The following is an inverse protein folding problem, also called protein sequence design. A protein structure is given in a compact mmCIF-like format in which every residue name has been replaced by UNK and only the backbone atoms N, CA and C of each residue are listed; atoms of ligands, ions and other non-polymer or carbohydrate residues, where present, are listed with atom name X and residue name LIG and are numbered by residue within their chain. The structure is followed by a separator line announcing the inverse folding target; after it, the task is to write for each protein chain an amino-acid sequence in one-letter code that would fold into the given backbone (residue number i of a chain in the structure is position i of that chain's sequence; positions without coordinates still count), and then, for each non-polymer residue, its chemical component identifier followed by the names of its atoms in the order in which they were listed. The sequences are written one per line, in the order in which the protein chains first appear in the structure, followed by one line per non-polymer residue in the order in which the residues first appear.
data_IF_413462335442
#
_entry.id   IF_413462335442
#
_cell.length_a   1.000
_cell.length_b   1.000
_cell.length_c   1.000
_cell.angle_alpha   90.00
_cell.angle_beta   90.00
_cell.angle_gamma   90.00
#
_symmetry.space_group_name_H-M   'P 1'
#
loop_
_entity.id
_entity.type
_entity.pdbx_description
1 polymer ?
#
# COMPACT_ATOMS: atom_id res chain seq x y z
N UNK A 1 7.40 24.61 6.09
CA UNK A 1 7.25 24.62 4.70
C UNK A 1 7.98 24.96 4.24
N UNK A 2 8.40 26.91 4.35
CA UNK A 2 9.59 27.31 3.35
C UNK A 2 10.84 26.40 3.59
N UNK A 3 11.28 25.71 4.35
CA UNK A 3 12.47 24.96 4.28
C UNK A 3 12.48 23.69 3.25
N UNK A 4 11.42 23.16 3.93
CA UNK A 4 11.24 21.77 3.01
C UNK A 4 11.34 22.61 1.05
N UNK A 5 10.14 23.24 0.82
CA UNK A 5 10.47 24.14 -0.43
C UNK A 5 12.19 24.02 -0.87
N UNK A 6 12.63 25.12 0.07
CA UNK A 6 13.91 25.01 -0.25
C UNK A 6 14.99 23.81 -0.53
N UNK A 7 15.03 22.81 0.42
CA UNK A 7 15.48 21.72 0.18
C UNK A 7 14.79 21.19 -1.16
N UNK A 8 14.12 21.05 -1.21
CA UNK A 8 13.27 20.12 -2.12
C UNK A 8 13.84 20.69 -3.90
N UNK A 9 13.82 21.97 -3.70
CA UNK A 9 14.96 22.91 -4.90
C UNK A 9 16.26 22.54 -5.11
N UNK A 10 16.91 22.72 -3.60
CA UNK A 10 18.74 22.74 -3.74
C UNK A 10 18.96 21.51 -3.92
N UNK A 11 18.23 20.14 -3.79
CA UNK A 11 18.52 18.97 -4.19
C UNK A 11 17.76 18.51 -5.64
N UNK A 12 17.32 19.11 -6.48
CA UNK A 12 16.82 18.97 -7.60
C UNK A 12 15.51 18.08 -7.51
N UNK A 13 15.08 17.56 -6.90
CA UNK A 13 13.84 16.64 -6.29
C UNK A 13 12.91 17.19 -6.82
N UNK A 14 12.46 18.74 -6.82
CA UNK A 14 11.61 19.37 -7.12
C UNK A 14 11.34 21.07 -7.96
N UNK A 15 10.92 20.58 -9.25
CA UNK A 15 11.57 22.18 -9.64
C UNK A 15 10.19 23.27 -9.48
N UNK A 16 8.90 22.60 -9.53
CA UNK A 16 7.59 23.64 -9.02
C UNK A 16 7.76 23.89 -7.90
N UNK A 17 6.24 25.06 -7.78
CA UNK A 17 6.03 25.40 -6.40
C UNK A 17 4.98 24.63 -5.83
N UNK A 18 5.15 24.51 -4.62
CA UNK A 18 4.08 23.59 -3.67
C UNK A 18 4.68 22.23 -3.42
N UNK A 19 5.80 22.11 -3.60
CA UNK A 19 6.14 20.51 -2.70
C UNK A 19 5.33 20.48 -1.27
N UNK A 20 5.55 21.55 -0.54
CA UNK A 20 5.35 21.19 0.66
C UNK A 20 3.64 21.17 1.08
N UNK A 21 3.35 21.29 -0.18
CA UNK A 21 1.30 21.61 -0.03
C UNK A 21 1.41 19.80 -0.36
N UNK A 22 2.08 19.84 -1.33
CA UNK A 22 1.70 18.00 -1.95
C UNK A 22 2.14 16.94 -0.76
N UNK A 23 3.01 17.43 -0.29
CA UNK A 23 3.45 16.65 1.13
C UNK A 23 2.39 16.90 2.46
N UNK A 24 2.08 18.16 2.44
CA UNK A 24 1.01 18.44 3.64
C UNK A 24 -0.30 17.22 3.19
N UNK A 25 -0.55 17.53 2.03
CA UNK A 25 -2.07 16.55 1.30
C UNK A 25 -2.22 15.26 1.91
N UNK A 26 -0.97 14.87 1.39
CA UNK A 26 -0.38 13.40 1.95
C UNK A 26 -0.68 12.66 3.16
N UNK A 27 -0.04 13.54 3.95
CA UNK A 27 -0.44 13.70 5.17
C UNK A 27 -1.79 13.73 5.93
N UNK A 28 -2.09 14.39 5.60
CA UNK A 28 -3.55 14.87 5.73
C UNK A 28 -4.45 13.28 5.65
N UNK A 29 -4.35 12.88 4.38
CA UNK A 29 -4.81 11.65 4.37
C UNK A 29 -4.41 10.26 4.90
N UNK A 30 -2.84 10.35 5.39
CA UNK A 30 -2.75 9.30 6.33
C UNK A 30 -3.28 9.42 7.70
N UNK A 31 -3.65 10.59 8.18
CA UNK A 31 -4.22 11.22 8.80
C UNK A 31 -5.55 10.79 9.82
N UNK A 32 -6.23 10.63 9.05
CA UNK A 32 -7.90 10.00 9.19
C UNK A 32 -8.26 8.49 9.06
N UNK A 33 -7.71 7.99 9.51
CA UNK A 33 -7.82 6.51 9.65
C UNK A 33 -9.13 6.05 10.14
N UNK A 34 -9.77 4.96 9.93
CA UNK A 34 -10.84 4.39 10.45
C UNK A 34 -10.64 3.96 11.96
N UNK A 35 -10.78 3.39 13.27
CA UNK A 35 -10.34 3.45 14.70
C UNK A 35 -10.53 2.24 14.34
N UNK A 36 -10.82 1.36 13.77
CA UNK A 36 -10.92 -0.35 13.95
C UNK A 36 -9.65 -0.86 12.92
N UNK A 37 -9.12 -0.07 12.25
CA UNK A 37 -8.54 -0.60 11.13
C UNK A 37 -7.15 0.96 10.66
N UNK A 38 -6.51 1.45 11.74
CA UNK A 38 -5.88 2.79 11.97
C UNK A 38 -4.77 2.82 11.05
N UNK A 39 -4.07 1.39 11.06
CA UNK A 39 -2.83 1.45 10.04
C UNK A 39 -2.70 0.95 8.60
N UNK A 40 -3.89 0.67 8.41
CA UNK A 40 -4.38 0.18 6.50
C UNK A 40 -4.99 1.12 6.00
N UNK A 41 -6.00 1.75 6.40
CA UNK A 41 -6.79 2.85 5.88
C UNK A 41 -5.71 3.88 5.19
N UNK A 42 -4.60 3.97 6.51
CA UNK A 42 -3.76 5.26 6.11
C UNK A 42 -3.21 4.92 5.05
N UNK A 43 -2.40 3.74 5.20
CA UNK A 43 -1.32 3.10 3.75
C UNK A 43 -2.37 3.16 2.28
N UNK A 44 -3.53 2.47 2.47
CA UNK A 44 -4.12 2.59 1.06
C UNK A 44 -4.20 4.07 0.52
N UNK A 45 -5.09 5.01 1.67
CA UNK A 45 -5.20 6.52 1.36
C UNK A 45 -3.66 6.93 0.88
N UNK A 46 -2.60 7.02 1.30
CA UNK A 46 -1.52 7.57 0.73
C UNK A 46 -0.69 7.06 -0.71
N UNK A 47 -1.00 5.20 -0.31
CA UNK A 47 -0.84 5.06 -1.43
C UNK A 47 -1.93 5.02 -3.21
N UNK A 48 -2.84 5.36 -3.03
CA UNK A 48 -3.53 5.82 -4.04
C UNK A 48 -3.55 7.24 -4.16
N UNK A 49 -2.76 8.26 -2.78
CA UNK A 49 -2.39 9.59 -3.00
C UNK A 49 -1.76 9.53 -3.85
N UNK A 50 -0.61 9.01 -3.48
CA UNK A 50 1.04 8.34 -3.91
C UNK A 50 0.90 8.45 -5.64
N UNK A 51 -0.12 7.47 -5.78
CA UNK A 51 0.01 6.70 -6.84
C UNK A 51 -0.57 7.69 -8.34
N UNK A 52 -1.83 8.79 -7.77
CA UNK A 52 -2.20 9.26 -8.67
C UNK A 52 -1.60 10.78 -8.55
N UNK A 53 -0.61 11.18 -7.99
CA UNK A 53 0.39 12.72 -7.84
C UNK A 53 1.54 11.89 -8.36
N UNK A 54 1.99 10.41 -8.72
CA UNK A 54 2.31 9.87 -9.46
C UNK A 54 2.48 9.83 -11.19
N UNK A 55 1.03 9.32 -11.37
CA UNK A 55 0.37 9.22 -12.88
C UNK A 55 -0.01 10.43 -13.41
N UNK A 56 -0.23 11.39 -12.84
CA UNK A 56 -0.47 13.07 -13.63
C UNK A 56 -1.61 12.76 -14.36
N UNK A 57 -2.50 13.67 -13.89
CA UNK A 57 -3.81 13.99 -14.30
C UNK A 57 -4.37 14.07 -16.14
N UNK A 58 -2.91 14.25 -16.45
CA UNK A 58 -3.41 15.35 -17.82
C UNK A 58 -2.40 14.70 -19.26
N UNK A 59 -1.54 13.47 -18.79
CA UNK A 59 -0.46 13.43 -20.21
C UNK A 59 0.29 13.82 -20.43
N UNK A 60 0.87 14.61 -19.02
CA UNK A 60 2.18 15.10 -19.04
C UNK A 60 3.26 13.50 -17.95
N UNK A 61 4.21 13.55 -18.38
CA UNK A 61 4.59 12.09 -17.62
C UNK A 61 4.96 12.45 -16.13
N UNK A 62 4.54 11.46 -15.86
CA UNK A 62 4.62 10.77 -14.87
C UNK A 62 6.04 11.28 -14.20
N UNK A 63 5.75 12.42 -13.07
CA UNK A 63 7.20 12.81 -12.05
C UNK A 63 6.47 12.21 -11.02
N UNK A 64 8.32 11.31 -10.65
CA UNK A 64 8.01 10.49 -9.30
C UNK A 64 8.87 11.45 -8.67
N UNK A 65 7.70 12.09 -7.44
CA UNK A 65 7.77 12.60 -6.52
C UNK A 65 7.76 11.80 -5.29
N UNK A 66 8.26 10.13 -5.31
CA UNK A 66 8.89 9.49 -4.05
C UNK A 66 9.82 10.32 -3.62
N UNK A 67 10.92 10.74 -4.12
CA UNK A 67 12.36 11.71 -3.35
C UNK A 67 11.93 12.58 -2.58
N UNK A 68 10.88 13.60 -3.03
CA UNK A 68 9.87 14.94 -2.28
C UNK A 68 9.10 14.02 -0.89
N UNK A 69 8.86 13.20 -1.10
CA UNK A 69 7.49 12.67 -0.30
C UNK A 69 8.91 12.08 1.01
N UNK A 70 9.82 11.54 0.61
CA UNK A 70 10.79 10.48 1.85
C UNK A 70 11.32 11.73 2.25
N UNK A 71 11.81 12.99 1.62
CA UNK A 71 12.45 14.14 2.25
C UNK A 71 11.03 14.98 3.32
N UNK A 72 9.65 14.99 2.65
CA UNK A 72 8.90 15.80 3.10
C UNK A 72 7.90 15.31 4.60
N UNK A 73 8.19 13.41 4.50
CA UNK A 73 7.06 13.16 5.79
C UNK A 73 7.77 13.52 7.16
N UNK A 74 9.36 13.43 7.30
CA UNK A 74 9.94 13.09 8.41
C UNK A 74 9.88 14.98 9.18
N UNK A 75 9.67 15.55 8.16
CA UNK A 75 9.29 17.31 8.32
C UNK A 75 8.12 17.56 8.85
N UNK A 76 7.01 17.11 7.83
CA UNK A 76 5.90 17.88 8.11
C UNK A 76 5.03 16.60 9.19
N UNK A 77 5.25 15.19 8.98
CA UNK A 77 3.98 14.36 9.89
C UNK A 77 5.25 12.96 10.05
N UNK A 78 5.96 13.34 11.06
CA UNK A 78 6.68 12.56 11.53
C UNK A 78 6.24 11.33 11.83
N UNK A 79 4.78 11.24 12.53
CA UNK A 79 3.96 10.30 12.62
C UNK A 79 3.97 9.31 11.87
N UNK A 80 3.83 9.78 10.32
CA UNK A 80 3.34 8.84 9.57
C UNK A 80 4.35 8.41 8.58
N UNK A 81 5.64 8.31 9.06
CA UNK A 81 7.06 8.00 8.19
C UNK A 81 6.90 6.47 7.78
N UNK A 82 6.50 5.93 8.94
CA UNK A 82 6.44 3.82 9.34
C UNK A 82 5.34 3.68 8.08
N UNK A 83 4.09 4.69 7.93
CA UNK A 83 2.84 4.06 6.81
C UNK A 83 3.05 4.61 5.60
N UNK A 84 4.59 5.84 5.17
CA UNK A 84 5.18 6.00 3.96
C UNK A 84 6.07 4.91 3.95
N UNK A 85 6.81 4.46 4.65
CA UNK A 85 7.59 2.93 4.19
C UNK A 85 7.10 2.12 4.09
N UNK A 86 5.81 1.66 4.45
CA UNK A 86 4.92 0.56 3.85
C UNK A 86 4.55 0.74 2.53
N UNK A 87 4.61 1.88 2.23
CA UNK A 87 3.46 1.91 0.73
C UNK A 87 5.15 2.40 -0.27
N UNK A 88 6.40 2.68 0.16
CA UNK A 88 7.51 2.91 -0.54
C UNK A 88 7.46 1.11 -1.54
N UNK A 89 7.66 0.21 0.19
CA UNK A 89 7.70 -1.13 0.13
C UNK A 89 6.66 -2.26 -0.75
N UNK A 90 5.10 -1.04 -0.47
CA UNK A 90 4.29 -1.86 -1.26
C UNK A 90 4.02 -3.00 -0.49
N UNK A 91 4.02 -2.30 0.97
CA UNK A 91 3.30 -3.35 1.88
C UNK A 91 1.88 -3.18 2.31
N UNK A 92 1.12 -3.04 1.32
CA UNK A 92 -0.54 -2.67 1.47
C UNK A 92 -0.90 -3.87 1.73
N UNK A 93 -1.35 -3.65 3.56
CA UNK A 93 -2.29 -5.23 3.67
C UNK A 93 -3.79 -4.63 3.33
N UNK A 94 -4.28 -5.74 2.93
CA UNK A 94 -5.13 -5.85 2.12
C UNK A 94 -6.19 -7.27 2.68
N UNK A 95 -7.83 -6.74 2.28
CA UNK A 95 -8.98 -7.60 3.36
C UNK A 95 -9.46 -8.52 2.66
N UNK A 96 -11.08 -8.71 2.11
CA UNK A 96 -11.68 -9.59 1.28
C UNK A 96 -11.80 -8.94 0.35
N UNK A 97 -11.68 -9.78 -0.86
CA UNK A 97 -11.51 -9.81 -2.45
C UNK A 97 -10.60 -10.56 -3.40
N UNK A 98 -10.81 -10.16 -4.59
CA UNK A 98 -9.87 -10.61 -5.62
C UNK A 98 -9.37 -9.86 -6.36
N UNK A 99 -7.64 -10.13 -5.82
CA UNK A 99 -6.58 -9.05 -6.25
C UNK A 99 -6.19 -9.78 -7.47
N UNK A 100 -5.54 -8.99 -8.44
CA UNK A 100 -4.57 -9.40 -9.48
C UNK A 100 -3.08 -9.37 -8.57
N UNK A 101 -2.29 -10.15 -8.95
CA UNK A 101 -0.69 -10.34 -8.73
C UNK A 101 -0.01 -9.63 -9.67
N UNK A 102 0.48 -8.51 -9.25
CA UNK A 102 1.79 -7.68 -9.63
C UNK A 102 1.99 -6.46 -8.88
N UNK A 103 2.67 -5.02 -9.71
CA UNK A 103 2.97 -4.16 -8.87
C UNK A 103 2.53 -2.71 -9.04
N UNK A 104 1.19 -2.80 -10.02
CA UNK A 104 0.41 -1.48 -10.50
C UNK A 104 0.04 -1.02 -9.03
N UNK A 105 -1.17 -0.33 -9.58
CA UNK A 105 -2.16 0.03 -8.61
C UNK A 105 -3.43 -0.92 -8.64
N UNK A 106 -3.64 -1.23 -7.17
CA UNK A 106 -5.06 -2.21 -6.78
C UNK A 106 -4.55 -3.61 -7.11
N UNK A 107 -3.07 -3.85 -7.31
CA UNK A 107 -2.87 -5.15 -7.32
C UNK A 107 -1.78 -5.29 -5.86
N UNK A 108 -1.54 -6.77 -5.74
CA UNK A 108 -1.10 -7.32 -4.66
C UNK A 108 0.53 -7.32 -4.65
N UNK A 109 1.54 -7.31 -4.17
CA UNK A 109 2.91 -7.56 -4.83
C UNK A 109 2.98 -9.07 -4.77
N UNK A 110 3.74 -9.91 -5.47
CA UNK A 110 4.32 -11.15 -4.46
C UNK A 110 4.91 -10.88 -3.56
N UNK A 111 4.78 -11.77 -2.35
CA UNK A 111 5.25 -11.98 -1.45
C UNK A 111 4.78 -12.87 -0.14
N UNK A 112 4.89 -12.84 0.87
CA UNK A 112 4.37 -13.84 1.99
C UNK A 112 3.57 -13.44 3.00
N UNK A 113 1.97 -13.41 3.31
CA UNK A 113 1.42 -12.24 3.59
C UNK A 113 0.62 -13.47 5.02
N UNK A 114 0.52 -12.68 5.79
CA UNK A 114 -0.26 -13.61 7.15
C UNK A 114 -1.12 -12.81 7.95
N UNK A 115 -2.17 -13.19 8.06
CA UNK A 115 -3.65 -12.56 9.03
C UNK A 115 -3.23 -11.39 9.83
N UNK A 116 -3.84 -10.65 10.36
CA UNK A 116 -2.98 -9.91 11.21
C UNK A 116 -4.26 -10.50 12.57
N UNK A 117 -5.41 -10.60 12.97
CA UNK A 117 -5.99 -11.11 13.82
C UNK A 117 -5.59 -12.50 14.17
N UNK A 118 -5.83 -12.76 15.51
CA UNK A 118 -5.28 -13.76 16.60
C UNK A 118 -6.15 -15.35 16.52
N UNK A 119 -7.77 -15.21 15.98
CA UNK A 119 -7.79 -15.90 15.35
C UNK A 119 -8.89 -15.78 13.85
N UNK A 120 -8.69 -16.57 12.80
CA UNK A 120 -9.31 -16.88 11.82
C UNK A 120 -9.65 -17.86 11.84
N UNK A 121 -11.19 -17.55 11.29
CA UNK A 121 -12.22 -18.84 11.19
C UNK A 121 -13.45 -19.03 10.18
N UNK A 122 -13.83 -19.84 9.26
CA UNK A 122 -14.60 -19.92 8.12
C UNK A 122 -13.98 -19.33 6.83
N UNK A 123 -12.64 -18.62 6.69
CA UNK A 123 -11.87 -18.18 5.84
C UNK A 123 -11.85 -19.00 4.79
N UNK A 124 -11.99 -18.64 3.27
CA UNK A 124 -11.59 -18.95 2.18
C UNK A 124 -10.29 -18.29 1.60
N UNK A 125 -9.33 -18.95 1.12
CA UNK A 125 -8.55 -18.36 0.04
C UNK A 125 -8.18 -19.02 -1.05
N UNK A 126 -7.68 -18.44 -2.24
CA UNK A 126 -7.08 -19.07 -3.27
C UNK A 126 -6.26 -18.19 -4.12
N UNK A 127 -5.19 -18.76 -4.91
CA UNK A 127 -4.66 -18.62 -5.31
C UNK A 127 -4.78 -19.00 -6.84
N UNK A 128 -4.71 -18.49 -8.10
CA UNK A 128 -4.69 -19.00 -9.23
C UNK A 128 -4.17 -18.52 -10.15
N UNK A 129 -3.81 -19.09 -11.40
CA UNK A 129 -3.09 -18.53 -13.06
C UNK A 129 -4.25 -17.60 -13.34
N UNK A 130 -3.32 -17.15 -14.49
CA UNK A 130 -4.35 -16.09 -15.31
C UNK A 130 -5.24 -16.01 -16.01
N UNK A 131 -5.38 -17.73 -16.51
CA UNK A 131 -6.33 -18.07 -16.77
C UNK A 131 -8.01 -18.78 -16.07
N UNK A 132 -7.12 -18.35 -14.56
CA UNK A 132 -8.57 -18.58 -13.57
C UNK A 132 -8.28 -20.00 -12.86
N UNK A 133 -7.26 -20.92 -13.76
CA UNK A 133 -7.15 -21.93 -12.90
C UNK A 133 -6.60 -22.40 -11.27
N UNK A 134 -7.10 -22.87 -10.67
CA UNK A 134 -6.85 -22.89 -9.28
C UNK A 134 -5.49 -23.04 -8.99
N UNK A 135 -4.57 -22.75 -8.61
CA UNK A 135 -3.29 -23.33 -8.41
C UNK A 135 -3.40 -23.74 -7.02
N UNK A 136 -3.63 -23.11 -5.68
CA UNK A 136 -3.94 -23.54 -4.46
C UNK A 136 -5.05 -22.45 -3.88
N UNK A 137 -6.02 -24.03 -3.34
CA UNK A 137 -7.00 -23.14 -2.25
C UNK A 137 -7.78 -23.61 -0.63
N UNK A 138 -7.81 -22.38 0.32
CA UNK A 138 -7.98 -23.97 1.02
C UNK A 138 -9.54 -22.86 2.04
N UNK A 139 -10.42 -23.78 2.22
CA UNK A 139 -11.60 -23.45 2.90
C UNK A 139 -11.14 -23.91 4.92
N UNK A 140 -10.48 -22.52 5.33
CA UNK A 140 -10.38 -22.51 7.01
C UNK A 140 -11.46 -22.66 7.92
N UNK A 141 -11.69 -23.30 8.77
CA UNK A 141 -12.87 -23.51 9.20
C UNK A 141 -12.38 -23.08 10.80
N UNK A 142 -11.03 -23.16 11.67
CA UNK A 142 -10.46 -22.44 11.99
C UNK A 142 -9.06 -22.49 12.17
N UNK A 143 -8.10 -21.24 12.25
CA UNK A 143 -6.48 -21.50 12.49
C UNK A 143 -6.35 -20.25 13.34
N UNK A 144 -5.25 -19.88 14.48
CA UNK A 144 -4.73 -18.89 15.29
C UNK A 144 -4.29 -18.02 14.38
N UNK A 145 -3.77 -18.16 13.34
CA UNK A 145 -3.30 -17.67 11.79
C UNK A 145 -2.66 -18.31 10.63
N UNK A 146 -2.80 -17.55 9.59
CA UNK A 146 -2.81 -17.81 8.18
C UNK A 146 -1.27 -17.04 7.37
N UNK A 147 -0.77 -18.35 7.52
CA UNK A 147 0.38 -17.36 6.12
C UNK A 147 0.13 -17.83 4.85
N UNK A 148 0.26 -17.27 3.90
CA UNK A 148 0.06 -17.26 2.47
C UNK A 148 1.27 -16.88 1.59
N UNK A 149 1.87 -18.09 0.56
CA UNK A 149 2.75 -17.32 -0.42
C UNK A 149 2.95 -16.95 -1.81
N UNK A 150 1.61 -15.56 -2.18
CA UNK A 150 2.06 -15.54 -3.43
C UNK A 150 3.08 -15.44 -4.22
N UNK A 151 2.80 -15.76 -5.77
CA UNK A 151 4.39 -15.63 -6.34
C UNK A 151 4.13 -15.43 -7.44
N UNK A 152 5.18 -14.62 -7.73
CA UNK A 152 5.46 -13.61 -8.98
C UNK A 152 4.30 -14.15 -10.10
N UNK A 153 4.25 -15.57 -10.59
CA UNK A 153 3.55 -16.61 -11.36
C UNK A 153 2.14 -16.51 -11.66
N UNK A 154 1.72 -15.89 -10.00
CA UNK A 154 0.33 -16.40 -10.13
C UNK A 154 -0.72 -15.26 -10.65
N UNK A 155 -1.46 -15.56 -11.07
CA UNK A 155 -3.32 -14.53 -11.52
C UNK A 155 -3.46 -13.55 -10.85
N UNK A 156 -4.24 -14.77 -9.74
CA UNK A 156 -4.82 -13.80 -8.75
C UNK A 156 -4.65 -14.17 -7.41
N UNK A 157 -4.89 -13.61 -6.34
CA UNK A 157 -5.05 -14.20 -4.92
C UNK A 157 -6.68 -13.59 -4.76
N UNK A 158 -7.27 -14.45 -4.22
CA UNK A 158 -8.79 -14.44 -3.50
C UNK A 158 -8.72 -14.71 -2.06
N UNK A 159 -9.48 -13.47 -1.19
CA UNK A 159 -9.85 -14.04 0.21
C UNK A 159 -11.16 -13.05 0.33
N UNK A 160 -11.73 -14.50 1.49
CA UNK A 160 -13.43 -14.01 1.78
C UNK A 160 -13.13 -14.21 3.58
N UNK A 161 -13.34 -13.50 4.18
CA UNK A 161 -13.41 -13.71 5.60
C UNK A 161 -12.08 -14.00 6.64
N UNK A 162 -11.21 -13.56 5.89
CA UNK A 162 -9.85 -13.94 6.55
C UNK A 162 -9.11 -12.99 7.35
N UNK A 163 -10.24 -11.70 7.52
CA UNK A 163 -9.50 -10.81 7.96
C UNK A 163 -8.49 -10.19 6.86
N UNK A 164 -7.87 -9.34 7.62
CA UNK A 164 -7.01 -8.66 6.94
C UNK A 164 -5.60 -9.45 6.91
N UNK A 165 -4.44 -9.04 5.57
CA UNK A 165 -3.32 -9.60 5.04
C UNK A 165 -2.44 -8.49 5.45
N UNK A 166 -1.06 -9.31 6.06
CA UNK A 166 0.18 -8.30 5.81
C UNK A 166 1.48 -8.54 5.38
N UNK A 167 2.30 -7.79 4.51
CA UNK A 167 3.47 -8.96 4.55
C UNK A 167 4.07 -8.66 5.64
N UNK A 168 5.05 -10.15 5.15
CA UNK A 168 5.70 -10.90 6.72
C UNK A 168 7.16 -10.41 5.96
N UNK A 169 7.77 -9.67 6.72
CA UNK A 169 9.56 -9.03 7.02
C UNK A 169 10.16 -9.69 7.85
#
# INVERSE_FOLDING_TARGET
MEALEQQARSTGVYTGQGAASLVNQACEKARTPDPENIGITAVESLDAYIEITRTGSSGEPARDLMPLYKLGFPILCPEQVSTLERVIRGDVPFGSGTFEIGAGPEQVKPGTYRTTRRSVEDCYWERTRADGEIIQNKLVTHAKRLTVTIKPTDGSFTSERCGTWEAVH
#
